data_IF_545133320660
#
_entry.id   IF_545133320660
#
_cell.length_a   1.000
_cell.length_b   1.000
_cell.length_c   1.000
_cell.angle_alpha   90.00
_cell.angle_beta   90.00
_cell.angle_gamma   90.00
#
_symmetry.space_group_name_H-M   'P 1'
#
loop_
_entity.id
_entity.type
_entity.pdbx_description
1 polymer ?
#
# COMPACT_ATOMS: atom_id res chain seq x y z
N UNK A 1 11.19 -13.42 1.50
CA UNK A 1 9.76 -14.04 1.30
C UNK A 1 8.71 -13.17 2.22
N UNK A 2 7.67 -12.52 1.83
CA UNK A 2 7.01 -11.57 2.41
C UNK A 2 5.67 -12.27 3.88
N UNK A 3 5.08 -11.70 4.51
CA UNK A 3 4.69 -12.35 5.53
C UNK A 3 3.56 -13.16 4.96
N UNK A 4 2.66 -12.95 4.15
CA UNK A 4 1.45 -12.46 3.44
C UNK A 4 1.28 -13.81 3.31
N UNK A 5 0.50 -14.86 2.98
CA UNK A 5 0.55 -16.06 2.05
C UNK A 5 -0.64 -15.69 1.28
N UNK A 6 -1.95 -15.01 1.34
CA UNK A 6 -2.74 -15.09 0.32
C UNK A 6 -3.47 -13.24 0.38
N UNK A 7 -3.26 -12.84 -0.21
CA UNK A 7 -3.88 -10.91 -0.40
C UNK A 7 -5.01 -11.47 -1.33
N UNK A 8 -6.09 -10.95 -0.74
CA UNK A 8 -7.61 -11.16 -1.09
C UNK A 8 -7.78 -9.43 -1.45
N UNK A 9 -8.36 -9.14 -2.53
CA UNK A 9 -8.72 -7.82 -2.84
C UNK A 9 -9.87 -7.77 -3.67
N UNK A 10 -10.77 -6.70 -2.84
CA UNK A 10 -11.94 -6.65 -4.05
C UNK A 10 -11.99 -6.42 -5.76
N UNK A 11 -12.20 -6.69 -6.23
CA UNK A 11 -12.62 -6.32 -7.73
C UNK A 11 -12.54 -4.50 -8.20
N UNK A 12 -13.48 -3.93 -7.35
CA UNK A 12 -13.82 -2.81 -7.18
C UNK A 12 -12.90 -1.70 -6.24
N UNK A 13 -11.93 -2.52 -6.14
CA UNK A 13 -10.76 -0.98 -4.97
C UNK A 13 -10.61 -0.11 -5.46
N UNK A 14 -11.36 0.81 -5.47
CA UNK A 14 -10.82 2.41 -5.64
C UNK A 14 -9.87 3.05 -5.21
N UNK A 15 -8.74 2.05 -5.09
CA UNK A 15 -7.32 2.95 -4.70
C UNK A 15 -6.29 3.04 -5.37
N UNK A 16 -6.12 4.48 -5.67
CA UNK A 16 -4.74 4.76 -6.93
C UNK A 16 -3.60 4.58 -6.10
N UNK A 17 -2.41 4.25 -6.64
CA UNK A 17 -1.22 4.23 -6.33
C UNK A 17 -0.55 5.38 -7.20
N UNK A 18 0.18 6.23 -6.24
CA UNK A 18 0.98 7.81 -7.01
C UNK A 18 2.33 7.54 -6.73
N UNK A 19 3.09 7.51 -7.59
CA UNK A 19 4.49 8.10 -7.54
C UNK A 19 4.84 9.50 -7.52
N UNK A 20 5.37 10.00 -6.69
CA UNK A 20 5.24 10.93 -6.44
C UNK A 20 6.95 11.35 -6.12
N UNK A 21 7.52 12.12 -7.06
CA UNK A 21 8.82 12.96 -6.78
C UNK A 21 8.94 14.10 -5.60
N UNK A 22 10.17 14.09 -5.28
CA UNK A 22 10.18 15.42 -3.95
C UNK A 22 10.98 16.25 -4.65
N UNK A 23 10.87 17.33 -5.25
CA UNK A 23 12.03 18.29 -5.93
C UNK A 23 12.72 18.34 -4.30
N UNK A 24 14.44 18.64 -5.79
CA UNK A 24 15.68 18.58 -4.47
C UNK A 24 15.97 17.39 -3.62
N UNK A 25 15.44 16.08 -3.92
CA UNK A 25 15.67 14.90 -3.25
C UNK A 25 15.74 13.96 -4.33
N UNK A 26 16.69 12.89 -4.48
CA UNK A 26 16.73 11.78 -5.41
C UNK A 26 15.53 10.58 -5.20
N UNK A 27 15.02 11.17 -3.77
CA UNK A 27 13.63 10.05 -3.74
C UNK A 27 12.01 9.52 -4.35
N UNK A 28 11.93 9.24 -4.80
CA UNK A 28 10.24 9.19 -4.92
C UNK A 28 9.64 8.68 -3.82
N UNK A 29 8.70 9.30 -3.66
CA UNK A 29 7.60 8.85 -2.66
C UNK A 29 5.94 8.65 -3.46
N UNK A 30 5.95 7.23 -2.45
CA UNK A 30 4.73 6.06 -2.64
C UNK A 30 3.65 6.82 -1.94
N UNK A 31 2.46 7.15 -2.73
CA UNK A 31 1.10 7.28 -1.90
C UNK A 31 0.21 6.38 -2.35
N UNK A 32 -1.15 6.11 -1.69
CA UNK A 32 -2.13 5.17 -1.72
C UNK A 32 -3.24 6.29 -1.40
N UNK A 33 -3.94 6.37 -2.50
CA UNK A 33 -5.02 7.28 -2.00
C UNK A 33 -7.01 6.84 -2.57
N UNK A 34 -7.64 6.65 -1.58
CA UNK A 34 -8.93 6.49 -2.64
C UNK A 34 -9.33 7.86 -3.40
N UNK A 35 -10.36 7.87 -4.25
CA UNK A 35 -11.24 9.26 -5.35
C UNK A 35 -11.59 10.45 -4.18
N UNK A 36 -11.83 9.97 -2.77
CA UNK A 36 -12.40 11.47 -2.04
C UNK A 36 -10.86 11.57 -1.73
N UNK A 37 -10.01 11.41 -1.25
CA UNK A 37 -8.34 11.98 -0.45
C UNK A 37 -7.80 12.36 -1.92
N UNK A 38 -7.89 11.76 -3.22
CA UNK A 38 -7.41 12.97 -4.22
C UNK A 38 -7.57 14.29 -4.19
N UNK A 39 -8.87 14.58 -4.00
CA UNK A 39 -9.34 16.49 -4.35
C UNK A 39 -8.23 17.04 -2.90
N UNK A 40 -7.97 16.39 -2.03
CA UNK A 40 -7.32 17.23 -1.19
C UNK A 40 -5.56 17.63 -1.32
N UNK A 41 -5.50 18.68 -2.19
CA UNK A 41 -3.90 19.10 -2.27
C UNK A 41 -3.11 18.78 -1.30
N UNK A 42 -3.03 18.84 -0.21
CA UNK A 42 -2.32 18.62 0.77
C UNK A 42 -1.77 17.19 0.87
N UNK A 43 -2.12 16.37 0.28
CA UNK A 43 -1.42 14.82 -0.43
C UNK A 43 -0.26 15.08 -1.57
N UNK A 44 -0.46 16.44 -2.00
CA UNK A 44 0.77 16.43 -3.35
C UNK A 44 1.23 17.80 -2.74
N UNK A 45 1.59 18.03 -1.33
CA UNK A 45 2.82 19.13 -0.79
C UNK A 45 3.61 18.36 -0.15
N UNK A 46 5.00 18.86 0.07
CA UNK A 46 5.93 17.98 0.83
C UNK A 46 5.50 19.07 2.27
N UNK A 47 5.40 18.28 3.35
CA UNK A 47 5.04 19.06 4.67
C UNK A 47 6.13 19.34 5.24
N UNK A 48 7.66 19.23 4.52
CA UNK A 48 8.72 19.87 5.35
C UNK A 48 9.14 20.80 4.71
N UNK A 49 9.22 20.89 3.24
CA UNK A 49 9.48 22.02 2.64
C UNK A 49 8.15 23.17 1.94
N UNK A 50 6.92 22.56 2.27
CA UNK A 50 5.94 23.07 1.43
C UNK A 50 6.01 23.17 0.13
N UNK A 51 6.88 22.08 -0.93
CA UNK A 51 6.90 22.41 -1.95
C UNK A 51 6.16 21.73 -2.72
N UNK A 52 5.38 21.55 -3.93
CA UNK A 52 4.46 20.78 -4.55
C UNK A 52 5.11 19.45 -5.27
N UNK A 53 4.94 18.65 -5.10
CA UNK A 53 5.08 17.07 -5.18
C UNK A 53 4.78 16.92 -6.37
N UNK A 54 5.72 16.21 -7.36
CA UNK A 54 5.77 16.22 -8.77
C UNK A 54 4.89 14.69 -9.34
N UNK A 55 3.87 14.72 -9.86
CA UNK A 55 3.27 13.00 -10.26
C UNK A 55 3.82 12.42 -11.35
N UNK A 56 4.84 11.52 -10.81
CA UNK A 56 5.17 10.66 -12.27
C UNK A 56 4.62 9.30 -12.96
N UNK A 57 3.92 8.86 -12.08
CA UNK A 57 3.15 7.92 -12.39
C UNK A 57 1.82 7.55 -11.20
N UNK A 58 0.41 6.71 -11.87
CA UNK A 58 -0.69 7.08 -11.40
C UNK A 58 -1.23 5.36 -11.85
N UNK A 59 -1.61 4.57 -11.12
CA UNK A 59 -1.85 3.63 -11.94
C UNK A 59 -3.18 2.75 -10.26
N UNK A 60 -3.73 1.68 -10.96
CA UNK A 60 -5.22 1.31 -9.52
C UNK A 60 -3.75 0.62 -9.25
N UNK A 61 -4.07 0.41 -7.61
CA UNK A 61 -3.26 -0.91 -6.70
C UNK A 61 -3.93 -1.78 -7.11
N UNK A 62 -4.62 -2.67 -7.03
CA UNK A 62 -5.02 -3.56 -7.69
C UNK A 62 -4.29 -4.31 -9.25
N UNK A 63 -4.18 -3.57 -10.24
CA UNK A 63 -3.52 -3.79 -11.06
C UNK A 63 -1.69 -3.61 -11.00
N UNK A 64 -1.45 -2.87 -10.04
CA UNK A 64 0.17 -3.45 -9.73
C UNK A 64 0.34 -4.23 -9.04
N UNK A 65 -0.64 -4.69 -8.01
CA UNK A 65 -0.78 -5.59 -7.40
C UNK A 65 -0.74 -6.87 -8.16
N UNK A 66 -1.54 -7.32 -8.81
CA UNK A 66 -1.74 -8.26 -10.09
C UNK A 66 -0.44 -8.88 -10.86
N UNK A 67 0.40 -7.33 -11.06
CA UNK A 67 1.89 -7.50 -11.55
C UNK A 67 2.78 -7.85 -10.61
N UNK A 68 2.90 -7.65 -9.37
CA UNK A 68 4.01 -7.52 -8.23
C UNK A 68 4.16 -8.68 -7.72
N UNK A 69 2.65 -9.32 -7.17
CA UNK A 69 2.52 -10.42 -6.08
C UNK A 69 3.43 -11.25 -6.23
N UNK A 70 3.62 -12.05 -7.16
CA UNK A 70 4.82 -13.19 -7.56
C UNK A 70 6.20 -12.39 -6.98
N UNK A 71 6.58 -11.32 -7.34
CA UNK A 71 7.98 -10.86 -5.99
C UNK A 71 7.89 -10.90 -4.65
N UNK A 72 6.47 -10.85 -4.15
CA UNK A 72 6.61 -10.77 -2.10
C UNK A 72 6.41 -12.25 -1.83
N UNK A 73 5.98 -13.43 -2.59
CA UNK A 73 5.56 -14.75 -2.68
C UNK A 73 4.47 -14.47 -2.30
N UNK A 74 3.67 -13.89 -2.30
CA UNK A 74 2.13 -14.06 -2.35
C UNK A 74 0.69 -14.67 -3.02
N UNK A 75 -0.16 -15.51 -2.71
CA UNK A 75 -0.92 -15.55 -4.01
C UNK A 75 -1.79 -14.46 -3.79
N UNK A 76 -2.55 -13.74 -4.96
CA UNK A 76 -3.43 -12.73 -5.14
C UNK A 76 -4.77 -13.35 -5.60
N UNK A 77 -5.87 -13.20 -4.38
CA UNK A 77 -7.24 -13.55 -4.74
C UNK A 77 -8.33 -12.41 -5.24
N UNK A 78 -9.14 -12.08 -5.79
CA UNK A 78 -9.80 -11.06 -6.55
C UNK A 78 -11.32 -11.50 -6.21
N UNK A 79 -12.06 -10.66 -5.31
CA UNK A 79 -12.96 -10.96 -4.61
C UNK A 79 -14.04 -9.87 -5.73
N UNK A 80 -16.07 -10.66 -5.15
CA UNK A 80 -16.94 -9.70 -5.61
C UNK A 80 -18.08 -9.53 -3.83
N UNK A 81 -18.50 -8.69 -4.19
CA UNK A 81 -19.42 -8.98 -3.04
C UNK A 81 -20.23 -8.98 -2.99
N UNK A 82 -20.83 -9.80 -3.90
CA UNK A 82 -21.78 -10.67 -4.52
C UNK A 82 -22.37 -11.52 -3.14
N UNK A 83 -21.61 -12.21 -2.41
CA UNK A 83 -21.64 -13.14 -1.33
C UNK A 83 -22.18 -12.36 -0.24
N UNK A 84 -22.28 -13.09 0.86
CA UNK A 84 -22.20 -12.47 2.60
C UNK A 84 -21.33 -12.12 2.79
N UNK A 85 -20.24 -13.36 2.85
CA UNK A 85 -18.90 -12.98 3.41
C UNK A 85 -18.17 -11.76 2.20
N UNK A 86 -18.36 -11.98 0.99
CA UNK A 86 -17.43 -10.52 0.33
C UNK A 86 -17.97 -9.30 0.68
N UNK A 87 -20.24 -9.29 1.14
CA UNK A 87 -20.04 -8.17 1.39
C UNK A 87 -19.71 -7.58 2.80
N UNK A 88 -19.42 -8.72 3.40
CA UNK A 88 -18.82 -8.04 4.96
C UNK A 88 -17.21 -7.77 4.85
N UNK A 89 -16.47 -8.45 3.87
CA UNK A 89 -15.11 -8.18 3.49
C UNK A 89 -14.94 -6.53 3.23
N UNK A 90 -16.29 -6.08 1.96
CA UNK A 90 -15.76 -4.75 1.31
C UNK A 90 -16.05 -3.56 2.67
N UNK A 91 -17.46 -4.28 3.77
CA UNK A 91 -17.66 -3.39 4.58
C UNK A 91 -17.48 -3.09 5.87
N UNK A 92 -16.24 -4.34 6.18
CA UNK A 92 -15.62 -4.29 7.50
C UNK A 92 -14.23 -4.01 7.25
N UNK A 93 -13.52 -4.41 5.80
CA UNK A 93 -11.90 -3.82 5.84
C UNK A 93 -11.67 -3.67 4.72
N UNK A 94 -12.87 -2.64 4.09
CA UNK A 94 -12.72 -1.43 3.09
C UNK A 94 -12.30 -2.15 1.80
N UNK A 95 -12.28 -3.37 1.40
CA UNK A 95 -12.10 -4.19 0.17
C UNK A 95 -10.63 -4.46 -0.09
N UNK A 96 -9.35 -4.63 0.82
CA UNK A 96 -8.03 -5.06 1.08
C UNK A 96 -7.99 -6.23 2.09
N UNK A 97 -7.24 -6.83 2.05
CA UNK A 97 -6.64 -7.98 3.57
C UNK A 97 -6.10 -8.77 2.79
N UNK A 98 -5.08 -9.39 3.77
CA UNK A 98 -4.48 -10.80 3.76
C UNK A 98 -4.59 -11.66 4.75
N UNK A 99 -4.07 -13.07 4.33
CA UNK A 99 -4.02 -13.66 5.27
C UNK A 99 -2.44 -13.85 5.59
N UNK A 100 -1.92 -14.07 6.64
CA UNK A 100 -0.69 -14.58 6.98
C UNK A 100 -0.10 -15.81 7.22
N UNK A 101 1.06 -15.95 6.96
CA UNK A 101 2.02 -17.19 6.69
C UNK A 101 1.51 -17.93 8.36
N UNK A 102 2.14 -16.63 9.27
CA UNK A 102 2.32 -16.82 11.04
C UNK A 102 1.77 -15.83 11.55
N UNK A 103 1.53 -16.04 12.76
CA UNK A 103 1.45 -14.82 14.20
C UNK A 103 2.16 -14.02 13.27
N UNK A 104 1.69 -12.55 13.45
CA UNK A 104 2.61 -11.59 13.64
C UNK A 104 2.26 -10.40 14.66
N UNK A 105 2.98 -10.12 15.37
CA UNK A 105 2.81 -9.28 16.65
C UNK A 105 3.09 -7.73 15.57
N UNK A 106 2.11 -7.45 16.01
CA UNK A 106 2.08 -5.80 15.32
C UNK A 106 2.39 -4.51 16.14
N UNK A 107 2.58 -4.71 17.52
CA UNK A 107 3.51 -3.88 18.14
C UNK A 107 4.56 -3.70 18.11
N UNK A 108 5.15 -4.76 17.97
CA UNK A 108 6.61 -4.16 17.38
C UNK A 108 6.79 -3.52 15.97
N UNK A 109 5.56 -4.04 15.35
CA UNK A 109 6.04 -3.02 13.93
C UNK A 109 5.29 -1.64 13.75
N UNK A 110 4.38 -1.36 14.80
CA UNK A 110 3.65 -0.37 14.79
C UNK A 110 4.31 0.46 15.85
N UNK A 111 5.45 0.37 16.13
CA UNK A 111 6.04 1.13 17.30
C UNK A 111 7.28 2.38 16.80
N UNK A 112 6.48 3.40 16.86
CA UNK A 112 7.35 4.85 16.63
C UNK A 112 7.38 5.83 15.85
N UNK A 113 6.82 6.88 15.41
CA UNK A 113 7.17 8.04 14.75
C UNK A 113 8.07 7.41 13.47
N UNK A 114 7.57 7.71 12.35
CA UNK A 114 8.83 7.53 11.10
C UNK A 114 10.15 8.46 11.22
N UNK A 115 11.26 7.71 11.59
CA UNK A 115 12.60 7.74 11.49
C UNK A 115 13.42 7.27 11.06
N UNK A 116 13.47 6.84 9.44
CA UNK A 116 13.86 5.74 8.72
C UNK A 116 15.75 6.33 8.67
N UNK A 117 16.41 6.19 10.03
CA UNK A 117 17.60 5.88 9.77
C UNK A 117 17.61 4.43 11.12
N UNK A 118 17.88 3.10 10.43
CA UNK A 118 19.29 2.74 10.98
C UNK A 118 19.17 1.36 10.01
N UNK A 119 19.68 1.30 8.77
CA UNK A 119 21.10 0.58 8.59
C UNK A 119 20.45 -1.43 8.39
N UNK A 120 19.09 -1.57 7.53
CA UNK A 120 18.90 -3.20 7.52
C UNK A 120 20.69 -3.47 6.78
N UNK A 121 21.51 -4.32 7.45
CA UNK A 121 22.30 -4.79 6.85
C UNK A 121 22.04 -6.55 6.22
N UNK A 122 21.60 -6.39 4.87
CA UNK A 122 21.57 -7.69 4.16
C UNK A 122 22.40 -9.33 4.83
N UNK A 123 24.06 -8.79 4.81
CA UNK A 123 25.04 -9.56 4.79
C UNK A 123 25.08 -10.88 5.28
N UNK A 124 24.03 -10.98 6.44
CA UNK A 124 24.10 -11.72 8.02
C UNK A 124 23.27 -13.03 7.73
N UNK A 125 22.69 -13.87 6.38
CA UNK A 125 21.47 -14.73 6.24
C UNK A 125 21.87 -15.26 4.84
#
# INVERSE_FOLDING_TARGET
>A
MGAVETLVVWENLSVNRYVLKVPNSEGNRVIHLRPDQETDRRHFIDPATGSDLEILDTQLLLDWLALNYRSFGTTLEIVTDKSQEGAQFVRGFGGIGGILRYQLDFNHLAGGDVDFEDDFNLDDY
#
